data_IF_246690675104
#
_entry.id   IF_246690675104
#
_cell.length_a   1.000
_cell.length_b   1.000
_cell.length_c   1.000
_cell.angle_alpha   90.00
_cell.angle_beta   90.00
_cell.angle_gamma   90.00
#
_symmetry.space_group_name_H-M   'P 1'
#
loop_
_entity.id
_entity.type
_entity.pdbx_description
1 polymer ?
#
# COMPACT_ATOMS: atom_id res chain seq x y z
N UNK A 1 -16.03 8.67 -32.15
CA UNK A 1 -16.98 8.16 -31.41
C UNK A 1 -16.08 6.68 -31.34
N UNK A 2 -15.57 5.97 -32.28
CA UNK A 2 -15.05 4.68 -31.57
C UNK A 2 -13.91 4.42 -30.82
N UNK A 3 -13.03 5.41 -30.52
CA UNK A 3 -11.59 5.55 -30.11
C UNK A 3 -11.74 5.66 -28.67
N UNK A 4 -13.12 6.07 -28.04
CA UNK A 4 -13.63 6.48 -26.80
C UNK A 4 -13.43 4.40 -25.91
N UNK A 5 -14.39 3.78 -27.09
CA UNK A 5 -14.96 2.60 -26.60
C UNK A 5 -13.45 1.38 -26.91
N UNK A 6 -12.56 1.92 -27.25
CA UNK A 6 -10.85 1.04 -27.27
C UNK A 6 -10.57 1.10 -25.69
N UNK A 7 -10.58 2.13 -24.89
CA UNK A 7 -10.61 2.03 -23.77
C UNK A 7 -10.95 0.93 -23.00
N UNK A 8 -12.25 0.75 -23.00
CA UNK A 8 -13.01 0.01 -22.16
C UNK A 8 -13.49 -1.58 -23.08
N UNK A 9 -13.17 -3.00 -23.45
CA UNK A 9 -13.18 -3.91 -24.31
C UNK A 9 -14.90 -4.33 -23.95
N UNK A 10 -15.14 -4.17 -22.66
CA UNK A 10 -16.49 -5.17 -22.04
C UNK A 10 -17.34 -4.47 -23.14
N UNK A 11 -17.53 -3.33 -23.77
CA UNK A 11 -18.73 -2.37 -24.20
C UNK A 11 -19.13 -3.64 -25.83
N UNK A 12 -17.83 -4.35 -26.06
CA UNK A 12 -18.32 -5.54 -27.56
C UNK A 12 -18.70 -6.41 -27.49
N UNK A 13 -19.41 -7.46 -26.25
CA UNK A 13 -19.52 -8.35 -25.77
C UNK A 13 -21.82 -8.17 -25.61
N UNK A 14 -22.05 -7.13 -26.08
CA UNK A 14 -23.19 -7.07 -26.05
C UNK A 14 -24.25 -7.10 -24.46
N UNK A 15 -23.39 -6.99 -23.10
CA UNK A 15 -24.16 -7.15 -21.75
C UNK A 15 -23.20 -5.88 -21.34
N UNK A 16 -22.53 -5.47 -21.76
CA UNK A 16 -21.89 -3.80 -20.87
C UNK A 16 -21.70 -3.75 -19.76
N UNK A 17 -21.60 -5.23 -18.94
CA UNK A 17 -20.85 -5.17 -17.60
C UNK A 17 -19.98 -6.63 -17.97
N UNK A 18 -18.31 -6.12 -17.10
CA UNK A 18 -17.93 -7.07 -16.29
C UNK A 18 -18.34 -7.61 -15.77
N UNK A 19 -17.79 -9.38 -15.54
CA UNK A 19 -18.59 -10.38 -14.72
C UNK A 19 -18.32 -9.48 -13.15
N UNK A 20 -18.94 -9.18 -12.93
CA UNK A 20 -18.57 -8.98 -11.19
C UNK A 20 -17.75 -9.80 -10.17
N UNK A 21 -16.54 -9.30 -10.09
CA UNK A 21 -16.01 -10.12 -9.10
C UNK A 21 -16.64 -10.70 -7.78
N UNK A 22 -17.88 -10.30 -7.22
CA UNK A 22 -18.80 -11.36 -6.79
C UNK A 22 -19.28 -12.59 -7.26
N UNK A 23 -19.71 -12.80 -8.90
CA UNK A 23 -19.79 -13.58 -9.55
C UNK A 23 -18.51 -15.00 -9.32
N UNK A 24 -17.60 -14.79 -9.39
CA UNK A 24 -16.02 -15.75 -9.29
C UNK A 24 -15.88 -16.14 -7.39
N UNK A 25 -16.48 -17.40 -7.56
CA UNK A 25 -17.31 -18.15 -6.31
C UNK A 25 -15.60 -18.85 -5.86
N UNK A 26 -14.84 -19.25 -6.69
CA UNK A 26 -13.78 -20.28 -6.70
C UNK A 26 -12.07 -19.62 -7.32
N UNK A 27 -11.30 -19.97 -6.88
CA UNK A 27 -9.99 -19.31 -7.85
C UNK A 27 -9.82 -20.15 -9.24
N UNK A 28 -10.51 -21.21 -9.11
CA UNK A 28 -10.38 -21.89 -10.39
C UNK A 28 -10.68 -21.50 -11.17
N UNK A 29 -12.47 -20.63 -11.21
CA UNK A 29 -12.66 -19.98 -12.31
C UNK A 29 -11.91 -18.86 -12.80
N UNK A 30 -11.38 -18.42 -11.75
CA UNK A 30 -10.38 -17.27 -12.12
C UNK A 30 -9.32 -17.36 -13.23
N UNK A 31 -9.04 -18.68 -13.01
CA UNK A 31 -7.68 -19.71 -13.83
C UNK A 31 -8.23 -20.25 -15.26
N UNK A 32 -9.52 -20.76 -15.05
CA UNK A 32 -10.61 -20.59 -16.60
C UNK A 32 -10.43 -19.48 -17.30
N UNK A 33 -11.39 -18.08 -16.46
CA UNK A 33 -11.43 -17.39 -17.32
C UNK A 33 -10.87 -15.96 -17.96
N UNK A 34 -9.73 -15.67 -17.20
CA UNK A 34 -8.68 -14.98 -16.98
C UNK A 34 -6.94 -15.61 -16.98
N UNK A 35 -7.09 -16.72 -16.71
CA UNK A 35 -5.65 -17.34 -16.84
C UNK A 35 -4.73 -17.40 -15.46
N UNK A 36 -3.54 -17.99 -15.88
CA UNK A 36 -2.92 -17.99 -14.43
C UNK A 36 -2.21 -16.72 -14.29
N UNK A 37 -1.93 -15.56 -15.25
CA UNK A 37 -1.78 -14.43 -15.02
C UNK A 37 -2.61 -13.56 -13.90
N UNK A 38 -3.42 -13.59 -13.84
CA UNK A 38 -4.38 -12.96 -13.02
C UNK A 38 -4.11 -12.95 -11.73
N UNK A 39 -3.03 -13.81 -11.17
CA UNK A 39 -2.83 -14.44 -9.49
C UNK A 39 -1.89 -12.89 -9.44
N UNK A 40 -0.90 -12.74 -10.94
CA UNK A 40 -0.05 -11.99 -10.80
C UNK A 40 -0.48 -10.19 -10.80
N UNK A 41 -1.79 -10.18 -11.02
CA UNK A 41 -2.11 -8.41 -11.91
C UNK A 41 -1.85 -7.68 -10.25
N UNK A 42 -1.43 -6.72 -10.53
CA UNK A 42 -1.32 -5.27 -9.50
C UNK A 42 -0.07 -5.84 -9.13
N UNK A 43 1.38 -6.97 -9.04
CA UNK A 43 2.21 -7.11 -8.59
C UNK A 43 2.81 -6.02 -8.47
N UNK A 44 3.36 -5.12 -9.36
CA UNK A 44 4.16 -3.66 -9.57
C UNK A 44 3.77 -3.25 -9.11
N UNK A 45 2.48 -2.46 -8.87
CA UNK A 45 2.03 -1.09 -7.99
C UNK A 45 2.16 -2.06 -6.28
N UNK A 46 1.80 -3.30 -6.07
CA UNK A 46 2.29 -3.94 -5.46
C UNK A 46 3.49 -3.95 -4.43
N UNK A 47 4.52 -3.82 -4.82
CA UNK A 47 5.94 -3.93 -4.96
C UNK A 47 6.14 -2.44 -4.69
N UNK A 48 5.66 -1.63 -5.48
CA UNK A 48 6.21 0.04 -5.20
C UNK A 48 4.96 0.37 -3.93
N UNK A 49 3.76 0.08 -4.13
CA UNK A 49 3.52 0.18 -1.97
C UNK A 49 4.31 -0.07 -1.02
N UNK A 50 4.53 -1.50 -1.21
CA UNK A 50 5.14 -2.31 -0.09
C UNK A 50 6.39 -1.39 0.77
N UNK A 51 7.75 -0.97 -0.81
CA UNK A 51 8.54 -0.66 -0.42
C UNK A 51 8.67 0.49 -0.20
N UNK A 52 7.68 1.85 -0.71
CA UNK A 52 7.35 3.15 -0.38
C UNK A 52 7.06 2.96 1.53
N UNK A 53 5.86 2.30 1.25
CA UNK A 53 5.32 1.97 2.71
C UNK A 53 6.44 1.94 4.18
N UNK A 54 6.97 1.26 3.77
CA UNK A 54 8.25 0.66 4.49
C UNK A 54 9.24 1.20 4.39
N UNK A 55 9.66 1.90 3.88
CA UNK A 55 10.71 3.09 3.84
C UNK A 55 10.39 4.42 4.60
N UNK A 56 8.92 4.47 4.36
CA UNK A 56 8.61 5.93 5.02
C UNK A 56 8.26 5.98 6.01
N UNK A 57 7.69 4.50 6.31
CA UNK A 57 7.65 3.97 8.04
C UNK A 57 8.74 3.91 8.89
N UNK A 58 9.70 3.26 8.40
CA UNK A 58 11.03 3.41 9.17
C UNK A 58 12.06 4.02 8.98
N UNK A 59 11.86 5.51 8.00
CA UNK A 59 12.26 6.69 8.01
C UNK A 59 11.75 7.59 9.07
N UNK A 60 10.23 7.94 9.16
CA UNK A 60 9.77 8.71 10.04
C UNK A 60 9.77 8.03 11.05
N UNK A 61 9.74 6.94 11.52
CA UNK A 61 9.75 6.56 12.77
C UNK A 61 11.18 6.42 13.80
N UNK A 62 12.06 6.34 12.38
CA UNK A 62 13.53 6.47 12.94
C UNK A 62 13.90 7.79 13.64
N UNK A 63 13.31 8.61 12.93
CA UNK A 63 13.84 10.05 13.06
C UNK A 63 13.28 10.89 14.21
N UNK A 64 11.53 10.52 14.82
CA UNK A 64 11.12 10.43 15.68
C UNK A 64 11.55 10.05 16.61
N UNK A 65 12.14 8.84 16.62
CA UNK A 65 12.57 7.89 17.94
C UNK A 65 14.19 8.52 17.93
N UNK A 66 14.67 8.97 17.34
CA UNK A 66 15.85 9.87 17.66
C UNK A 66 15.45 11.13 18.38
N UNK A 67 14.78 11.87 18.22
CA UNK A 67 14.51 13.13 18.17
C UNK A 67 13.81 12.96 20.00
N UNK A 68 13.24 12.22 20.41
CA UNK A 68 12.83 11.39 21.55
C UNK A 68 13.78 11.16 22.27
N UNK A 69 15.02 10.38 22.02
CA UNK A 69 16.10 10.34 22.99
C UNK A 69 16.92 11.53 22.93
N UNK A 70 17.40 12.15 22.04
CA UNK A 70 18.16 13.67 22.16
C UNK A 70 16.79 14.40 23.10
N UNK A 71 15.91 14.54 23.02
CA UNK A 71 14.72 15.37 24.01
C UNK A 71 15.03 14.78 25.28
N UNK A 72 15.05 13.65 25.48
CA UNK A 72 15.53 12.19 26.92
C UNK A 72 16.99 12.79 27.35
N UNK A 73 17.71 13.31 26.75
CA UNK A 73 19.28 13.26 26.64
C UNK A 73 19.61 14.67 27.27
N UNK A 74 18.85 15.90 27.10
CA UNK A 74 18.88 16.74 27.53
C UNK A 74 18.60 17.40 28.68
N UNK A 75 17.88 16.61 29.89
CA UNK A 75 17.43 16.48 30.98
C UNK A 75 18.35 15.69 31.92
N UNK A 76 20.05 14.60 31.43
CA UNK A 76 20.40 14.19 32.35
C UNK A 76 21.95 14.64 32.39
N UNK A 77 21.96 14.61 33.70
CA UNK A 77 23.57 14.68 34.34
C UNK A 77 24.43 13.67 35.14
N UNK A 78 25.64 13.09 34.43
CA UNK A 78 26.32 13.62 33.71
C UNK A 78 25.92 13.26 31.89
N UNK A 79 26.17 14.11 30.82
CA UNK A 79 25.25 14.34 29.37
C UNK A 79 25.59 12.58 29.16
N UNK A 80 24.68 12.12 28.17
CA UNK A 80 24.97 10.26 27.81
C UNK A 80 26.02 10.71 26.83
N UNK A 81 27.03 9.29 26.59
CA UNK A 81 28.01 9.10 25.90
C UNK A 81 27.61 8.68 24.78
N UNK A 82 26.44 7.36 24.70
CA UNK A 82 25.68 6.87 23.71
C UNK A 82 24.29 6.68 24.03
N UNK A 83 23.56 6.49 22.97
CA UNK A 83 22.07 6.43 22.86
C UNK A 83 21.91 5.00 23.71
N UNK A 84 22.40 3.91 24.16
CA UNK A 84 22.28 3.07 24.91
C UNK A 84 22.05 3.53 26.31
N UNK A 85 22.82 4.58 26.65
CA UNK A 85 22.95 4.82 27.95
C UNK A 85 21.64 5.73 28.56
N UNK A 86 20.87 6.42 27.18
CA UNK A 86 19.49 6.69 27.56
C UNK A 86 18.37 5.96 27.52
N UNK A 87 18.18 5.68 29.26
CA UNK A 87 16.84 4.71 29.43
C UNK A 87 15.97 4.71 28.12
N UNK A 88 15.50 3.55 28.41
CA UNK A 88 13.97 2.91 27.87
C UNK A 88 13.28 4.47 27.92
N UNK A 89 12.56 4.73 26.29
CA UNK A 89 11.38 5.52 26.12
C UNK A 89 10.37 5.48 26.58
N UNK A 90 9.44 6.56 26.75
CA UNK A 90 8.25 5.84 27.18
C UNK A 90 7.63 5.26 26.47
N UNK A 91 6.66 4.18 26.50
CA UNK A 91 5.46 3.20 25.81
C UNK A 91 4.92 3.55 24.90
N UNK A 92 4.05 4.53 25.66
CA UNK A 92 3.20 5.42 25.09
C UNK A 92 3.63 6.51 23.97
N UNK A 93 4.72 7.07 24.22
CA UNK A 93 5.40 8.41 23.39
C UNK A 93 5.63 7.74 22.01
N UNK A 94 6.54 6.23 22.16
CA UNK A 94 6.91 5.56 20.65
C UNK A 94 5.88 4.79 20.16
N UNK A 95 4.42 4.58 20.73
CA UNK A 95 3.83 4.44 20.11
C UNK A 95 2.51 5.52 19.21
N UNK A 96 2.70 6.31 19.80
CA UNK A 96 2.63 7.63 18.99
C UNK A 96 3.20 8.49 18.03
N UNK A 97 4.20 8.07 18.23
CA UNK A 97 5.41 8.20 16.92
C UNK A 97 4.82 6.86 15.60
N UNK A 98 4.45 5.86 15.94
CA UNK A 98 4.22 4.94 15.30
C UNK A 98 2.95 5.02 14.52
N UNK A 99 2.11 5.56 15.00
CA UNK A 99 0.68 5.84 14.91
C UNK A 99 1.09 7.03 13.61
N UNK A 100 1.58 7.99 14.20
CA UNK A 100 2.23 9.32 12.65
C UNK A 100 2.74 8.75 12.00
N UNK A 101 4.21 7.80 12.30
CA UNK A 101 4.83 7.63 10.81
C UNK A 101 3.65 6.47 9.68
N UNK A 102 3.26 5.46 10.49
CA UNK A 102 2.07 4.76 9.75
C UNK A 102 0.60 5.86 9.22
N UNK A 103 0.97 7.24 9.54
CA UNK A 103 -0.28 7.64 9.04
C UNK A 103 0.57 8.07 7.71
N UNK A 104 1.90 8.67 7.55
CA UNK A 104 2.32 9.44 6.90
C UNK A 104 2.83 8.18 5.66
N UNK A 105 3.41 6.88 5.97
CA UNK A 105 3.38 5.90 4.89
C UNK A 105 2.83 5.68 4.54
N UNK A 106 1.43 5.73 5.04
CA UNK A 106 0.20 5.44 4.03
C UNK A 106 -0.27 6.56 3.06
N UNK A 107 -0.17 7.89 3.64
CA UNK A 107 -0.42 8.93 2.75
C UNK A 107 0.68 8.58 1.67
N UNK A 108 1.50 8.34 1.45
CA UNK A 108 2.94 8.23 0.49
C UNK A 108 2.65 7.15 -0.23
N UNK A 109 2.20 6.05 0.32
CA UNK A 109 2.02 4.42 -0.93
C UNK A 109 0.63 4.36 -1.13
N UNK A 110 -0.17 5.43 -0.76
CA UNK A 110 -1.71 5.67 -1.05
C UNK A 110 -1.88 5.49 -2.89
N UNK A 111 -1.60 6.27 -3.35
CA UNK A 111 -1.74 5.98 -5.12
C UNK A 111 -1.70 4.70 -5.67
N UNK A 112 -0.59 3.55 -5.22
CA UNK A 112 0.17 2.94 -5.38
C UNK A 112 -1.34 1.71 -5.02
N UNK A 113 -1.84 1.43 -3.71
CA UNK A 113 -2.82 0.47 -3.43
C UNK A 113 -4.10 1.13 -3.84
N UNK A 114 -4.64 2.07 -4.27
CA UNK A 114 -5.74 2.23 -5.22
C UNK A 114 -5.42 2.03 -6.44
N UNK A 115 -4.14 2.19 -7.01
CA UNK A 115 -3.50 1.14 -8.12
C UNK A 115 -3.86 -0.17 -7.92
N UNK A 116 -3.07 -0.79 -7.02
CA UNK A 116 -3.39 -1.96 -7.20
C UNK A 116 -4.39 -3.15 -6.27
N UNK A 117 -5.38 -2.13 -5.89
CA UNK A 117 -6.80 -2.87 -5.78
C UNK A 117 -8.09 -2.46 -7.03
N UNK A 118 -7.44 -1.59 -7.47
CA UNK A 118 -8.18 -1.43 -9.00
C UNK A 118 -7.41 -2.63 -9.82
N UNK A 119 -6.77 -2.83 -10.06
CA UNK A 119 -6.29 -4.29 -10.98
C UNK A 119 -6.72 -5.18 -10.36
N UNK A 120 -7.06 -5.54 -9.34
CA UNK A 120 -7.15 -6.93 -8.68
C UNK A 120 -8.73 -6.97 -8.89
N UNK A 121 -9.67 -5.71 -8.70
CA UNK A 121 -10.84 -5.78 -8.87
C UNK A 121 -11.44 -5.97 -10.44
N UNK A 122 -10.17 -5.48 -11.07
CA UNK A 122 -10.51 -5.63 -12.62
C UNK A 122 -10.93 -6.52 -13.55
N UNK A 123 -11.98 -7.14 -13.80
CA UNK A 123 -11.88 -9.07 -14.76
C UNK A 123 -11.39 -8.59 -16.54
N UNK A 124 -10.45 -9.75 -16.27
CA UNK A 124 -10.41 -9.27 -18.44
C UNK A 124 -10.01 -10.48 -18.72
N UNK A 125 -11.26 -10.87 -20.13
CA UNK A 125 -11.49 -12.54 -20.19
C UNK A 125 -10.10 -12.79 -21.03
N UNK A 126 -9.53 -14.18 -21.01
CA UNK A 126 -8.60 -14.55 -21.98
C UNK A 126 -8.05 -14.18 -22.79
N UNK A 127 -9.29 -14.17 -24.07
CA UNK A 127 -8.83 -13.64 -25.56
C UNK A 127 -8.85 -12.29 -25.35
N UNK A 128 -9.31 -10.99 -24.88
CA UNK A 128 -9.10 -10.02 -24.66
C UNK A 128 -7.27 -9.89 -24.17
N UNK A 129 -6.81 -10.77 -23.20
CA UNK A 129 -5.46 -10.26 -23.14
C UNK A 129 -4.46 -11.21 -24.15
N UNK A 130 -5.14 -11.99 -24.43
CA UNK A 130 -4.35 -12.32 -26.13
C UNK A 130 -4.14 -11.56 -27.13
N UNK A 131 -5.84 -11.00 -27.21
CA UNK A 131 -5.36 -10.03 -28.31
C UNK A 131 -4.97 -9.24 -28.43
N UNK A 132 -4.49 -8.73 -27.25
CA UNK A 132 -3.76 -7.64 -26.81
C UNK A 132 -2.35 -7.50 -26.77
N UNK A 133 -2.09 -9.26 -26.38
CA UNK A 133 -0.60 -9.41 -26.91
C UNK A 133 -0.19 -9.92 -27.97
N UNK A 134 -1.27 -10.58 -28.80
CA UNK A 134 -1.04 -10.49 -30.32
C UNK A 134 -0.81 -9.24 -31.21
N UNK A 135 -1.42 -8.15 -30.75
CA UNK A 135 -1.63 -6.82 -31.51
C UNK A 135 -0.78 -5.81 -30.60
N UNK A 136 -0.32 -6.18 -30.73
CA UNK A 136 1.06 -5.30 -29.59
C UNK A 136 0.49 -3.97 -28.61
N UNK A 137 -0.78 -4.24 -28.45
CA UNK A 137 -1.05 -2.79 -28.13
C UNK A 137 -0.33 -1.99 -27.67
N UNK A 138 -0.72 -0.65 -27.58
CA UNK A 138 0.27 0.14 -26.89
C UNK A 138 -0.31 0.67 -26.09
N UNK A 139 0.53 0.29 -24.13
CA UNK A 139 0.06 0.63 -23.36
C UNK A 139 -0.04 2.22 -22.62
N UNK A 140 -1.43 2.31 -22.62
CA UNK A 140 -1.19 4.21 -22.23
C UNK A 140 -0.73 4.79 -21.03
N UNK A 141 -0.37 6.13 -20.92
CA UNK A 141 0.55 6.36 -20.08
C UNK A 141 1.22 6.92 -19.84
N UNK A 142 1.84 7.68 -18.76
CA UNK A 142 3.86 7.98 -19.01
C UNK A 142 4.38 7.27 -18.57
N UNK A 143 6.18 6.87 -18.25
CA UNK A 143 7.04 5.93 -18.15
C UNK A 143 7.08 5.60 -16.81
N UNK A 144 6.14 6.70 -15.78
CA UNK A 144 6.46 6.16 -14.50
C UNK A 144 5.18 5.41 -14.55
N UNK A 145 4.06 5.62 -14.84
CA UNK A 145 2.78 5.14 -14.66
C UNK A 145 2.95 3.77 -15.44
N UNK A 146 3.50 3.34 -16.25
CA UNK A 146 3.88 1.79 -16.75
C UNK A 146 4.97 1.53 -16.40
N UNK A 147 5.86 1.92 -15.68
CA UNK A 147 6.68 1.25 -14.24
C UNK A 147 5.59 0.94 -13.21
N UNK A 148 4.83 1.55 -13.02
CA UNK A 148 4.24 1.39 -11.43
C UNK A 148 3.29 0.38 -11.79
N UNK A 149 2.58 0.72 -12.80
CA UNK A 149 1.51 -0.24 -12.99
C UNK A 149 -0.38 0.40 -12.68
N UNK A 150 0.11 2.02 -12.74
CA UNK A 150 -0.81 2.74 -12.76
C UNK A 150 -1.58 2.80 -14.22
N UNK A 151 -2.94 2.76 -13.62
CA UNK A 151 -3.80 2.90 -15.20
C UNK A 151 -3.74 4.53 -15.62
N UNK A 152 -3.93 5.30 -16.79
CA UNK A 152 -3.99 6.76 -16.72
C UNK A 152 -5.82 7.16 -15.83
N UNK A 153 -6.50 6.01 -16.64
CA UNK A 153 -7.99 6.64 -16.19
C UNK A 153 -8.17 6.36 -14.64
N UNK A 154 -7.10 6.17 -13.96
CA UNK A 154 -7.21 6.26 -12.35
C UNK A 154 -6.82 7.22 -11.55
N UNK A 155 -6.09 8.23 -12.25
CA UNK A 155 -5.44 9.27 -12.54
C UNK A 155 -5.89 10.31 -11.26
N UNK A 156 -7.50 10.31 -11.19
CA UNK A 156 -8.59 11.65 -11.24
C UNK A 156 -9.17 10.64 -9.25
N UNK A 157 -9.26 9.39 -9.29
CA UNK A 157 -9.56 8.46 -7.97
C UNK A 157 -8.49 7.83 -7.13
N UNK A 158 -6.76 8.08 -7.40
CA UNK A 158 -5.24 7.71 -6.99
C UNK A 158 -5.68 7.82 -5.56
N UNK A 159 -6.02 9.63 -5.09
CA UNK A 159 -5.87 9.68 -3.57
C UNK A 159 -7.11 9.94 -3.05
N UNK A 160 -8.78 9.02 -3.67
CA UNK A 160 -9.95 8.70 -2.86
C UNK A 160 -9.65 7.65 -1.45
N UNK A 161 -10.10 8.27 -0.64
CA UNK A 161 -10.42 7.71 0.66
C UNK A 161 -8.84 7.50 1.28
N UNK A 162 -7.78 8.41 0.92
CA UNK A 162 -6.61 8.85 1.83
C UNK A 162 -6.58 9.10 3.14
N UNK A 163 -7.34 9.69 3.94
CA UNK A 163 -7.79 9.97 5.16
C UNK A 163 -7.90 8.85 5.95
N UNK A 164 -8.98 7.97 5.28
CA UNK A 164 -9.87 6.87 6.10
C UNK A 164 -8.26 5.97 6.18
N UNK A 165 -7.00 5.34 4.78
CA UNK A 165 -6.04 4.71 5.16
C UNK A 165 -5.10 5.27 6.13
N UNK A 166 -4.67 6.53 5.74
CA UNK A 166 -4.04 7.21 7.30
C UNK A 166 -4.42 6.88 8.41
N UNK A 167 -5.86 7.01 8.55
CA UNK A 167 -6.11 7.04 10.06
C UNK A 167 -6.33 5.66 10.36
N UNK A 168 -6.47 4.69 9.81
CA UNK A 168 -6.23 3.07 9.83
C UNK A 168 -5.01 2.71 9.92
N UNK A 169 -4.16 2.90 9.22
CA UNK A 169 -2.66 2.59 9.47
C UNK A 169 -2.02 2.79 10.54
N UNK A 170 -2.76 4.15 10.77
CA UNK A 170 -2.28 4.76 12.16
C UNK A 170 -2.47 4.37 13.48
N UNK A 171 -3.58 3.75 13.52
CA UNK A 171 -3.87 3.31 14.66
C UNK A 171 -3.71 1.83 14.30
N UNK A 172 -3.48 0.99 13.24
CA UNK A 172 -2.88 -0.09 13.78
C UNK A 172 -0.96 -0.19 13.91
N UNK A 173 -0.39 1.07 13.56
CA UNK A 173 0.74 0.75 13.73
C UNK A 173 1.08 1.09 15.53
N UNK A 174 0.01 2.35 15.84
CA UNK A 174 -0.19 2.73 17.34
C UNK A 174 -0.16 1.82 18.33
N UNK A 175 -1.37 0.37 17.80
CA UNK A 175 -1.36 -0.65 18.63
C UNK A 175 -1.05 -1.53 18.14
N UNK A 176 0.12 -1.80 17.03
CA UNK A 176 1.46 -3.07 17.16
C UNK A 176 2.43 -2.69 18.17
N UNK A 177 2.69 -1.42 17.80
CA UNK A 177 3.83 -0.64 18.56
C UNK A 177 3.50 -1.00 20.33
N UNK A 178 2.63 -0.35 20.91
CA UNK A 178 1.90 -0.03 22.27
C UNK A 178 1.46 -1.66 22.76
N UNK A 179 1.11 -2.30 22.02
CA UNK A 179 0.72 -3.92 22.36
C UNK A 179 2.43 -4.95 22.72
N UNK A 180 3.39 -4.49 21.99
CA UNK A 180 4.60 -5.11 21.65
C UNK A 180 5.42 -4.48 23.27
N UNK A 181 5.36 -3.13 23.29
CA UNK A 181 5.91 -2.58 24.82
C UNK A 181 5.05 -3.11 26.08
N UNK A 182 3.47 -3.27 25.61
CA UNK A 182 2.88 -3.52 26.71
C UNK A 182 3.49 -4.42 27.56
N UNK A 183 3.43 -5.95 26.36
CA UNK A 183 4.03 -7.25 26.49
C UNK A 183 5.37 -7.87 26.93
N UNK A 184 6.21 -6.77 26.67
CA UNK A 184 7.32 -7.13 27.03
C UNK A 184 7.41 -6.10 28.47
N UNK A 185 6.66 -5.34 28.75
CA UNK A 185 6.82 -4.86 30.32
C UNK A 185 5.95 -6.13 31.27
N UNK A 186 5.26 -6.61 30.88
CA UNK A 186 4.26 -7.56 31.83
C UNK A 186 4.71 -9.26 31.70
N UNK A 187 5.71 -9.48 30.55
CA UNK A 187 6.18 -11.20 30.39
C UNK A 187 7.74 -11.39 30.41
N UNK A 188 8.00 -9.89 30.60
CA UNK A 188 9.63 -10.29 31.05
C UNK A 188 10.03 -9.84 32.45
N UNK A 189 10.45 -10.88 32.94
CA UNK A 189 10.84 -10.92 34.58
C UNK A 189 12.11 -9.93 34.75
N UNK A 190 11.23 -8.82 35.59
CA UNK A 190 12.50 -8.10 35.87
C UNK A 190 13.95 -8.35 36.54
#
# INVERSE_FOLDING_TARGET
MIDGLKEYPWMMTGSGRAPSVIEVRRPLQIFSFEGIGAFWRGWRSGIARDSTFGGIFFSSWQFLHRAMLEWKAVGMTPPPRSDDEIGPLSPLAVSLAAGFSGSIAAAASHPFDTAKSRSECTVLPKYVSMERKLLKWPRPGKRFERFTGIHPADRNILFRGVWLRMARSGIASFVVVGSYYWAVGHLLPK
#
